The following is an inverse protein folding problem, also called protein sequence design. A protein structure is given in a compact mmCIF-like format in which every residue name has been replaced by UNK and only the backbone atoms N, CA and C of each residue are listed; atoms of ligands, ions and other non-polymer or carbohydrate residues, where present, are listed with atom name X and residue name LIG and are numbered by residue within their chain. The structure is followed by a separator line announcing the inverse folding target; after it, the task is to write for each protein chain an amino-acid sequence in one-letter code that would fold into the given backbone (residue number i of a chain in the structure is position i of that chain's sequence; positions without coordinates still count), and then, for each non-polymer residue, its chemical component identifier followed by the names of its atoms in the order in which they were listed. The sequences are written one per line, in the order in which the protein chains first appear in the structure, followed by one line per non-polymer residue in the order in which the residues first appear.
data_IF_272702964513
#
_entry.id   IF_272702964513
#
_cell.length_a   1.000
_cell.length_b   1.000
_cell.length_c   1.000
_cell.angle_alpha   90.00
_cell.angle_beta   90.00
_cell.angle_gamma   90.00
#
_symmetry.space_group_name_H-M   'P 1'
#
loop_
_entity.id
_entity.type
_entity.pdbx_description
1 polymer ?
#
# COMPACT_ATOMS: atom_id res chain seq x y z
N UNK A 1 51.80 26.20 36.43
CA UNK A 1 51.81 24.85 35.25
C UNK A 1 50.81 24.06 35.58
N UNK A 2 50.60 22.98 36.85
CA UNK A 2 49.79 22.21 36.88
C UNK A 2 48.42 22.67 37.32
N UNK A 3 47.77 23.90 37.33
CA UNK A 3 46.89 24.53 37.59
C UNK A 3 45.85 24.73 36.49
N UNK A 4 47.09 25.19 35.46
CA UNK A 4 46.47 25.69 34.26
C UNK A 4 46.09 24.38 33.13
N UNK A 5 47.04 23.29 33.70
CA UNK A 5 46.51 21.79 32.90
C UNK A 5 45.24 21.46 33.65
N UNK A 6 45.01 22.01 34.65
CA UNK A 6 43.88 20.82 35.36
C UNK A 6 42.54 22.15 34.66
N UNK A 7 42.65 23.12 34.76
CA UNK A 7 41.68 24.11 34.23
C UNK A 7 41.49 23.71 32.47
N UNK A 8 42.06 23.97 32.07
CA UNK A 8 42.23 23.36 30.47
C UNK A 8 41.18 21.59 30.39
N UNK A 9 41.71 21.36 30.96
CA UNK A 9 41.25 19.45 30.91
C UNK A 9 40.07 19.58 31.65
N UNK A 10 39.77 19.80 32.61
CA UNK A 10 38.01 20.27 33.04
C UNK A 10 37.35 21.17 31.70
N UNK A 11 38.01 22.14 31.08
CA UNK A 11 37.36 23.09 29.83
C UNK A 11 36.73 21.86 29.20
N UNK A 12 37.84 21.28 28.50
CA UNK A 12 37.87 20.35 27.48
C UNK A 12 36.64 18.96 28.21
N UNK A 13 36.90 18.47 29.27
CA UNK A 13 35.42 17.85 30.07
C UNK A 13 34.04 17.80 29.65
N UNK A 14 34.04 19.30 30.12
CA UNK A 14 32.80 20.32 30.04
C UNK A 14 32.22 20.28 28.76
N UNK A 15 33.27 20.38 27.61
CA UNK A 15 33.06 20.75 26.60
C UNK A 15 32.37 19.60 25.65
N UNK A 16 32.86 18.13 25.61
CA UNK A 16 33.02 17.18 25.56
C UNK A 16 31.56 16.64 25.92
N UNK A 17 31.31 16.87 27.54
CA UNK A 17 29.98 16.73 27.68
C UNK A 17 29.06 17.31 27.25
N UNK A 18 28.83 18.64 26.57
CA UNK A 18 28.02 19.55 25.76
C UNK A 18 27.73 19.02 24.47
N UNK A 19 28.83 18.40 23.76
CA UNK A 19 28.60 18.28 22.30
C UNK A 19 28.28 17.14 22.41
N UNK A 20 28.74 15.81 23.45
CA UNK A 20 27.77 14.64 23.67
C UNK A 20 26.31 14.78 23.76
N UNK A 21 25.97 15.52 24.89
CA UNK A 21 24.45 16.19 25.16
C UNK A 21 23.79 16.90 24.26
N UNK A 22 24.26 17.94 23.09
CA UNK A 22 23.62 18.32 22.34
C UNK A 22 23.66 16.87 21.29
N UNK A 23 24.44 16.00 20.57
CA UNK A 23 24.44 15.49 19.55
C UNK A 23 23.57 14.21 20.04
N UNK A 24 23.25 13.98 21.74
CA UNK A 24 22.11 12.72 22.32
C UNK A 24 20.45 13.32 21.97
N UNK A 25 20.51 14.99 22.50
CA UNK A 25 19.52 15.36 22.53
C UNK A 25 18.98 16.27 21.78
N UNK A 26 19.66 16.70 20.75
CA UNK A 26 19.55 17.26 19.24
C UNK A 26 18.53 16.44 18.36
N UNK A 27 19.29 14.85 18.52
CA UNK A 27 18.66 13.86 17.40
C UNK A 27 17.14 13.21 18.34
N UNK A 28 16.60 14.04 17.79
CA UNK A 28 14.73 13.61 18.39
C UNK A 28 14.45 12.09 17.92
N UNK A 29 15.69 11.67 17.17
CA UNK A 29 15.02 10.05 16.67
C UNK A 29 15.49 8.87 17.96
N UNK A 30 16.70 9.08 18.28
CA UNK A 30 17.39 8.51 18.95
C UNK A 30 16.69 8.24 20.84
N UNK A 31 16.19 9.39 20.64
CA UNK A 31 15.22 9.75 22.08
C UNK A 31 13.79 8.99 21.55
N UNK A 32 13.18 9.33 20.41
CA UNK A 32 12.24 8.30 20.69
C UNK A 32 11.95 6.96 20.59
N UNK A 33 12.72 6.04 19.27
CA UNK A 33 13.41 5.16 19.81
C UNK A 33 13.63 4.73 21.12
N UNK A 34 14.41 4.70 22.07
CA UNK A 34 14.61 4.50 23.26
C UNK A 34 13.39 4.88 24.30
N UNK A 35 12.71 5.34 23.66
CA UNK A 35 11.17 6.04 24.41
C UNK A 35 9.94 4.70 24.44
N UNK A 36 10.13 4.25 23.13
CA UNK A 36 9.59 3.46 22.34
C UNK A 36 9.97 1.77 22.90
N UNK A 37 10.77 1.81 23.19
CA UNK A 37 11.82 0.39 23.63
C UNK A 37 11.72 0.31 24.88
N UNK A 38 11.39 1.77 25.65
CA UNK A 38 11.25 1.11 27.46
C UNK A 38 9.91 1.73 27.82
N UNK A 39 8.88 2.41 27.32
CA UNK A 39 8.15 2.44 28.01
C UNK A 39 7.05 1.50 27.63
N UNK A 40 5.94 0.82 28.54
CA UNK A 40 5.05 0.41 28.24
C UNK A 40 3.61 0.65 27.45
N UNK A 41 4.17 1.75 27.42
CA UNK A 41 2.59 2.63 26.68
C UNK A 41 2.61 2.39 25.47
N UNK A 42 3.58 2.18 24.72
CA UNK A 42 3.70 1.76 23.19
C UNK A 42 4.61 0.16 23.22
N UNK A 43 4.35 -0.55 23.80
CA UNK A 43 4.10 -2.02 23.79
C UNK A 43 3.06 -2.92 23.76
N UNK A 44 2.87 -3.81 22.93
CA UNK A 44 1.92 -4.86 23.29
C UNK A 44 2.58 -5.88 23.90
N UNK A 45 2.02 -6.18 24.93
CA UNK A 45 2.42 -7.61 25.42
C UNK A 45 1.54 -8.35 25.30
N UNK A 46 2.71 -9.72 25.37
CA UNK A 46 1.87 -11.17 24.54
C UNK A 46 0.67 -11.39 25.26
N UNK A 47 0.78 -11.27 26.62
CA UNK A 47 -0.76 -11.49 27.20
C UNK A 47 -1.94 -10.41 26.91
N UNK A 48 -1.98 -9.38 26.63
CA UNK A 48 -2.65 -8.45 25.98
C UNK A 48 -2.98 -9.02 24.40
N UNK A 49 -2.23 -9.18 23.87
CA UNK A 49 -2.12 -9.71 22.26
C UNK A 49 -3.51 -11.10 22.42
N UNK A 50 -2.77 -12.55 23.60
CA UNK A 50 -3.68 -13.44 23.93
C UNK A 50 -5.00 -13.08 24.51
N UNK A 51 -5.31 -12.33 25.16
CA UNK A 51 -6.74 -12.14 25.88
C UNK A 51 -7.57 -11.39 24.66
N UNK A 52 -6.96 -10.67 23.51
CA UNK A 52 -7.54 -10.48 22.25
C UNK A 52 -8.17 -11.28 21.58
N UNK A 53 -7.31 -12.42 20.84
CA UNK A 53 -7.16 -13.39 20.05
C UNK A 53 -7.89 -14.27 20.85
N UNK A 54 -8.18 -14.77 22.26
CA UNK A 54 -9.43 -15.72 23.05
C UNK A 54 -11.02 -14.79 22.82
N UNK A 55 -10.78 -13.46 23.00
CA UNK A 55 -11.87 -12.98 22.89
C UNK A 55 -12.42 -12.05 22.04
N UNK A 56 -11.93 -11.86 20.54
CA UNK A 56 -12.25 -10.72 19.43
C UNK A 56 -12.98 -9.68 19.73
N UNK A 57 -14.18 -9.83 20.45
CA UNK A 57 -15.03 -8.77 20.62
C UNK A 57 -15.17 -7.96 22.18
N UNK A 58 -13.68 -8.53 22.74
CA UNK A 58 -13.42 -7.78 23.85
C UNK A 58 -12.96 -6.37 23.56
N UNK A 59 -13.64 -5.45 23.94
CA UNK A 59 -13.55 -4.21 23.71
C UNK A 59 -12.36 -3.12 24.73
N UNK A 60 -12.61 -3.84 25.45
CA UNK A 60 -11.06 -3.58 26.60
C UNK A 60 -9.69 -3.99 26.54
N UNK A 61 -9.83 -5.44 25.37
CA UNK A 61 -8.10 -5.46 24.87
C UNK A 61 -7.98 -4.56 23.67
N UNK A 62 -9.22 -4.88 22.64
CA UNK A 62 -9.33 -4.16 21.18
C UNK A 62 -8.99 -2.75 21.81
N UNK A 63 -9.64 -1.70 22.40
CA UNK A 63 -9.27 -0.69 22.83
C UNK A 63 -7.83 -0.25 22.95
N UNK A 64 -7.37 -1.23 24.25
CA UNK A 64 -5.63 -0.82 24.54
C UNK A 64 -5.18 -1.41 23.37
N UNK A 65 -5.18 -2.55 22.57
CA UNK A 65 -4.08 -2.64 21.28
C UNK A 65 -4.33 -0.97 20.17
N UNK A 66 -5.59 -0.46 20.03
CA UNK A 66 -5.90 0.62 19.47
C UNK A 66 -4.71 1.85 20.19
N UNK A 67 -5.15 1.94 21.00
CA UNK A 67 -4.28 3.24 21.63
C UNK A 67 -2.75 3.22 21.86
N UNK A 68 -2.12 1.77 21.93
CA UNK A 68 -0.81 1.04 21.75
C UNK A 68 -0.30 1.57 20.27
N UNK A 69 -1.13 1.42 19.65
CA UNK A 69 -0.87 1.48 17.93
C UNK A 69 -0.86 3.17 17.27
N UNK A 70 -2.20 3.56 18.42
CA UNK A 70 -2.02 5.14 17.69
C UNK A 70 -1.31 5.96 18.24
N UNK A 71 -0.34 5.49 19.97
CA UNK A 71 0.23 6.34 20.65
C UNK A 71 1.69 5.86 19.41
N UNK A 72 2.04 4.56 19.53
CA UNK A 72 3.41 4.34 18.26
C UNK A 72 3.26 4.78 16.73
N UNK A 73 2.92 5.14 16.71
CA UNK A 73 2.76 6.29 15.05
C UNK A 73 2.56 7.37 15.00
N UNK A 74 1.99 7.97 16.50
CA UNK A 74 1.94 9.38 16.89
C UNK A 74 0.26 9.68 16.61
N UNK A 75 -0.66 9.12 16.03
CA UNK A 75 -1.59 9.33 15.89
C UNK A 75 -2.66 10.14 17.01
N UNK A 76 -2.05 10.51 17.91
CA UNK A 76 -3.37 11.07 19.44
C UNK A 76 -4.26 11.56 19.42
N UNK A 77 -4.62 12.42 17.95
CA UNK A 77 -5.89 12.46 18.11
C UNK A 77 -6.98 11.36 17.70
N UNK A 78 -6.56 10.41 17.27
CA UNK A 78 -7.43 9.56 16.97
C UNK A 78 -8.05 8.26 18.79
N UNK A 79 -7.27 9.17 19.70
CA UNK A 79 -7.80 8.61 20.79
C UNK A 79 -9.12 8.64 21.47
N UNK A 80 -9.49 9.62 20.97
CA UNK A 80 -11.03 10.62 21.44
C UNK A 80 -11.90 9.39 20.72
N UNK A 81 -11.87 8.76 19.41
CA UNK A 81 -12.65 7.92 18.65
C UNK A 81 -12.73 6.23 18.91
N UNK A 82 -11.52 6.21 19.62
CA UNK A 82 -10.96 4.78 20.04
C UNK A 82 -12.03 3.61 19.80
N UNK A 83 -13.28 4.18 20.44
CA UNK A 83 -14.33 3.28 20.35
C UNK A 83 -15.08 2.74 19.61
N UNK A 84 -14.82 3.69 18.17
CA UNK A 84 -14.94 3.16 16.53
C UNK A 84 -13.73 2.82 15.44
N UNK A 85 -12.65 2.84 16.27
CA UNK A 85 -11.68 1.96 15.12
C UNK A 85 -11.98 0.80 15.38
N UNK A 86 -11.88 -0.12 14.27
CA UNK A 86 -11.89 -1.33 13.99
C UNK A 86 -10.57 -1.82 14.05
N UNK A 87 -9.89 -2.92 14.61
CA UNK A 87 -9.03 -3.65 14.44
C UNK A 87 -8.63 -4.87 13.58
N UNK A 88 -7.92 -5.12 13.23
CA UNK A 88 -7.68 -6.25 12.46
C UNK A 88 -6.21 -6.66 13.20
N UNK A 89 -5.76 -7.75 13.77
CA UNK A 89 -4.58 -8.03 14.24
C UNK A 89 -4.16 -9.64 13.34
N UNK A 90 -2.96 -9.49 12.34
CA UNK A 90 -2.22 -10.65 12.00
C UNK A 90 -0.36 -10.72 12.86
N UNK A 91 0.30 -11.95 12.59
CA UNK A 91 1.54 -12.44 12.57
C UNK A 91 1.87 -13.55 11.52
N UNK A 92 3.06 -12.76 10.64
CA UNK A 92 3.63 -13.43 9.54
C UNK A 92 5.31 -12.99 9.24
N UNK A 93 6.13 -13.77 8.71
CA UNK A 93 7.42 -12.57 8.58
C UNK A 93 7.25 -12.15 7.67
N UNK A 94 7.03 -10.80 7.51
CA UNK A 94 7.03 -9.50 6.49
C UNK A 94 8.19 -8.86 6.69
N UNK A 95 9.24 -9.00 7.25
CA UNK A 95 10.92 -8.57 7.21
C UNK A 95 11.81 -9.76 7.39
N UNK A 96 12.97 -9.69 7.40
CA UNK A 96 14.21 -10.51 7.41
C UNK A 96 14.75 -10.90 8.66
N UNK A 97 13.89 -11.07 9.46
CA UNK A 97 13.68 -11.36 11.08
C UNK A 97 13.70 -12.64 11.28
N UNK A 98 14.36 -13.70 12.61
CA UNK A 98 13.25 -14.98 12.56
C UNK A 98 12.43 -15.26 13.51
N UNK A 99 11.60 -14.05 14.23
CA UNK A 99 10.48 -14.31 14.87
C UNK A 99 9.36 -13.47 13.80
N UNK A 100 8.37 -14.15 13.54
CA UNK A 100 7.12 -13.30 12.91
C UNK A 100 6.96 -11.77 13.25
N UNK A 101 6.60 -10.95 12.72
CA UNK A 101 6.27 -9.98 12.96
C UNK A 101 4.70 -9.80 13.31
N UNK A 102 4.06 -8.98 14.41
CA UNK A 102 2.49 -8.66 14.81
C UNK A 102 2.40 -7.49 13.57
N UNK A 103 1.43 -7.55 13.04
CA UNK A 103 0.62 -6.18 11.94
C UNK A 103 -0.86 -6.31 12.48
N UNK A 104 -0.76 -4.99 13.20
CA UNK A 104 -1.76 -4.49 13.50
C UNK A 104 -2.48 -3.14 12.56
N UNK A 105 -3.60 -3.62 11.83
CA UNK A 105 -4.49 -2.73 10.89
C UNK A 105 -5.51 -2.03 12.20
N UNK A 106 -5.42 -0.58 11.69
CA UNK A 106 -6.57 0.26 12.32
C UNK A 106 -7.29 1.16 10.90
N UNK A 107 -8.37 0.70 11.30
CA UNK A 107 -9.08 1.23 9.68
C UNK A 107 -9.77 2.09 10.76
N UNK A 108 -9.61 3.93 10.64
CA UNK A 108 -9.79 5.02 11.31
C UNK A 108 -11.04 5.64 10.26
N UNK A 109 -11.23 5.57 9.78
CA UNK A 109 -12.53 5.86 8.80
C UNK A 109 -13.24 5.06 7.38
N UNK A 110 -13.66 5.40 6.37
CA UNK A 110 -13.43 4.56 5.56
C UNK A 110 -12.71 4.86 4.51
N UNK A 111 -12.02 6.07 4.15
CA UNK A 111 -11.25 7.03 3.47
C UNK A 111 -9.55 6.64 4.18
N UNK A 112 -9.15 6.12 5.38
CA UNK A 112 -8.14 5.99 6.00
C UNK A 112 -7.81 4.97 6.82
N UNK A 113 -6.91 4.47 6.62
CA UNK A 113 -6.71 3.53 7.72
C UNK A 113 -4.98 3.25 7.41
N UNK A 114 -4.41 2.50 8.70
CA UNK A 114 -2.89 2.62 8.87
C UNK A 114 -2.43 0.93 9.75
N UNK A 115 -1.69 0.32 8.55
CA UNK A 115 -1.12 -1.13 9.25
C UNK A 115 0.29 -0.54 10.34
N UNK A 116 0.19 -1.11 11.15
CA UNK A 116 1.51 -0.63 12.23
C UNK A 116 2.20 -2.41 12.45
N UNK A 117 3.56 -2.52 12.07
CA UNK A 117 4.30 -3.54 12.17
C UNK A 117 5.16 -3.57 13.59
N UNK A 118 5.07 -4.55 14.46
CA UNK A 118 5.94 -4.77 15.46
C UNK A 118 6.19 -5.88 15.29
N UNK A 119 8.29 -5.55 15.94
CA UNK A 119 8.77 -7.05 16.55
C UNK A 119 8.63 -7.57 17.55
N UNK A 120 9.06 -8.83 17.68
CA UNK A 120 9.00 -9.54 18.95
C UNK A 120 10.12 -9.11 19.78
N UNK A 121 9.99 -8.98 21.19
CA UNK A 121 10.82 -8.48 21.86
C UNK A 121 10.78 -9.17 23.00
N UNK A 122 11.17 -10.24 23.38
CA UNK A 122 10.47 -11.27 24.68
C UNK A 122 9.62 -11.61 24.95
N UNK A 123 8.56 -11.11 26.02
CA UNK A 123 6.91 -11.11 25.79
C UNK A 123 6.34 -9.90 25.78
N UNK A 124 7.39 -8.89 25.09
CA UNK A 124 6.23 -8.15 24.29
C UNK A 124 6.77 -7.87 22.58
N UNK A 125 5.73 -6.86 21.90
CA UNK A 125 6.01 -6.57 20.63
C UNK A 125 6.15 -5.06 20.92
N UNK A 126 7.36 -4.88 20.20
CA UNK A 126 7.92 -3.50 19.86
C UNK A 126 7.88 -2.61 18.43
N UNK A 127 7.21 -1.46 18.39
CA UNK A 127 7.41 -0.81 17.14
C UNK A 127 8.02 -0.57 16.23
N UNK A 128 8.01 -0.71 14.82
CA UNK A 128 9.46 -0.89 13.63
C UNK A 128 8.84 0.03 12.05
N UNK A 129 8.00 -0.09 12.12
CA UNK A 129 7.13 0.61 10.82
C UNK A 129 5.70 0.57 11.03
N UNK A 130 5.03 1.19 9.77
CA UNK A 130 3.79 1.17 9.31
C UNK A 130 3.71 1.41 7.80
N UNK A 131 2.65 1.03 7.18
CA UNK A 131 2.31 1.37 6.12
C UNK A 131 0.90 2.34 6.13
N UNK A 132 0.83 4.04 5.69
CA UNK A 132 0.56 4.82 5.89
C UNK A 132 -0.46 4.71 4.31
N UNK A 133 -1.42 6.13 4.26
CA UNK A 133 -2.42 6.21 3.35
C UNK A 133 -2.80 5.03 2.41
N UNK A 134 -3.34 4.04 3.73
CA UNK A 134 -4.36 3.25 3.04
C UNK A 134 -5.84 3.21 3.22
N UNK A 135 -6.67 2.88 2.47
CA UNK A 135 -8.21 3.32 2.74
C UNK A 135 -8.53 1.78 4.08
N UNK A 136 -10.26 1.89 3.84
CA UNK A 136 -10.38 0.84 4.82
C UNK A 136 -9.85 -0.52 4.32
N UNK A 137 -9.34 -1.28 5.05
CA UNK A 137 -8.69 -2.25 4.83
C UNK A 137 -9.72 -3.19 5.49
N UNK A 138 -10.23 -4.73 4.35
CA UNK A 138 -11.18 -5.53 4.54
C UNK A 138 -10.16 -7.04 5.40
N UNK A 139 -8.81 -7.10 4.93
CA UNK A 139 -8.13 -8.07 4.84
C UNK A 139 -6.83 -8.10 4.87
N UNK A 140 -5.55 -8.92 5.39
CA UNK A 140 -4.20 -9.38 4.86
C UNK A 140 -4.46 -10.32 4.98
N UNK A 141 -3.43 -10.76 3.74
CA UNK A 141 -2.79 -12.27 3.07
C UNK A 141 -1.23 -12.17 2.94
N UNK A 142 -0.64 -13.35 3.05
CA UNK A 142 0.76 -13.18 2.69
C UNK A 142 1.34 -14.23 1.83
N UNK A 143 2.15 -13.61 1.31
CA UNK A 143 2.33 -14.48 0.22
C UNK A 143 4.26 -15.06 -0.14
N UNK A 144 4.55 -15.98 -0.24
CA UNK A 144 6.36 -16.24 0.17
C UNK A 144 6.82 -16.03 -0.81
N UNK A 145 7.74 -15.30 -0.65
CA UNK A 145 8.98 -14.46 -1.77
C UNK A 145 9.82 -16.13 -2.12
N UNK A 146 10.10 -16.32 -3.24
CA UNK A 146 10.62 -17.86 -3.32
C UNK A 146 12.01 -17.79 -3.46
N UNK A 147 12.68 -16.22 -3.17
CA UNK A 147 14.53 -16.00 -3.13
C UNK A 147 14.48 -15.72 -1.52
N UNK A 148 13.39 -15.28 -0.48
CA UNK A 148 13.36 -15.25 0.47
C UNK A 148 13.09 -15.81 2.19
N UNK A 149 13.50 -15.72 2.57
CA UNK A 149 13.01 -16.23 4.19
C UNK A 149 11.50 -15.30 4.70
N UNK A 150 11.06 -14.29 4.28
CA UNK A 150 10.01 -13.55 4.19
C UNK A 150 8.90 -13.68 3.39
N UNK A 151 7.67 -12.65 3.56
CA UNK A 151 6.70 -12.93 2.58
C UNK A 151 6.40 -11.37 2.50
N UNK A 152 5.67 -11.30 1.20
CA UNK A 152 5.13 -10.22 1.04
C UNK A 152 3.75 -10.20 1.66
N UNK A 153 3.19 -8.81 1.58
CA UNK A 153 1.77 -8.54 2.21
C UNK A 153 0.70 -8.38 1.53
N UNK A 154 -0.15 -8.63 1.18
CA UNK A 154 -1.22 -8.64 0.27
C UNK A 154 -2.27 -7.88 1.60
N UNK A 155 -2.63 -6.53 0.60
CA UNK A 155 -3.71 -5.44 1.57
C UNK A 155 -4.95 -5.70 0.60
N UNK A 156 -6.02 -6.16 1.41
CA UNK A 156 -7.33 -5.71 0.51
C UNK A 156 -8.25 -5.08 1.16
N UNK A 157 -8.01 -3.84 0.26
CA UNK A 157 -9.07 -2.44 0.71
C UNK A 157 -10.37 -2.59 0.15
N UNK A 158 -10.90 -1.70 0.35
CA UNK A 158 -12.55 -1.33 -0.03
C UNK A 158 -12.40 0.80 0.02
N UNK A 159 -13.19 1.27 -1.47
CA UNK A 159 -13.05 2.57 -1.32
C UNK A 159 -14.37 2.24 -1.86
N UNK A 160 -15.13 3.28 -0.39
CA UNK A 160 -16.72 3.59 -1.22
C UNK A 160 -16.77 4.73 -0.74
N UNK A 161 -17.08 5.84 -2.04
CA UNK A 161 -17.99 6.92 -2.16
C UNK A 161 -18.96 6.74 -2.76
N UNK A 162 -20.01 5.65 -2.36
CA UNK A 162 -21.35 6.01 -3.27
C UNK A 162 -21.95 7.39 -2.34
N UNK A 163 -21.37 7.80 -1.46
CA UNK A 163 -21.86 8.87 -0.89
C UNK A 163 -21.20 9.76 -1.52
N UNK A 164 -21.30 10.56 -2.63
CA UNK A 164 -20.95 11.83 -3.57
C UNK A 164 -19.86 11.37 -4.46
N UNK A 165 -19.55 10.18 -4.63
CA UNK A 165 -18.68 10.20 -5.75
C UNK A 165 -19.35 8.71 -7.12
N UNK A 166 -19.96 8.65 -6.26
CA UNK A 166 -21.14 7.45 -6.66
C UNK A 166 -20.56 6.05 -7.26
N UNK A 167 -19.19 5.86 -6.89
CA UNK A 167 -18.08 4.93 -7.36
C UNK A 167 -17.80 4.39 -5.90
N UNK A 168 -18.08 2.79 -6.44
CA UNK A 168 -17.26 1.81 -5.69
C UNK A 168 -16.39 0.76 -5.64
N UNK A 169 -15.37 0.89 -5.07
CA UNK A 169 -13.91 -0.06 -5.57
C UNK A 169 -13.35 -0.98 -4.41
N UNK A 170 -13.15 -2.23 -4.84
CA UNK A 170 -12.18 -3.28 -4.30
C UNK A 170 -11.13 -3.34 -4.75
N UNK A 171 -9.98 -2.95 -4.05
CA UNK A 171 -8.49 -3.41 -4.60
C UNK A 171 -7.15 -4.19 -3.78
N UNK A 172 -6.61 -4.94 -4.52
CA UNK A 172 -5.32 -5.53 -3.40
C UNK A 172 -3.56 -4.65 -3.89
N UNK A 173 -3.16 -4.33 -2.96
CA UNK A 173 -1.73 -3.81 -2.53
C UNK A 173 -1.12 -4.95 -2.28
N UNK A 174 -0.22 -5.01 -3.02
CA UNK A 174 1.01 -6.05 -2.63
C UNK A 174 2.21 -5.03 -2.07
N UNK A 175 2.79 -4.99 -0.53
CA UNK A 175 3.78 -4.94 -0.43
C UNK A 175 4.89 -5.62 0.27
N UNK A 176 6.09 -5.06 -0.32
CA UNK A 176 7.27 -5.63 0.24
C UNK A 176 8.16 -4.94 0.90
N UNK A 177 8.92 -5.10 2.07
CA UNK A 177 9.96 -4.62 2.69
C UNK A 177 11.04 -4.51 1.79
N UNK A 178 11.09 -3.37 1.52
CA UNK A 178 12.68 -2.78 0.54
C UNK A 178 13.51 -1.29 1.27
N UNK A 179 14.83 -1.75 1.27
CA UNK A 179 15.43 -0.83 2.16
C UNK A 179 14.68 0.20 2.98
N UNK A 180 14.21 -0.67 4.06
CA UNK A 180 14.35 -0.43 5.39
C UNK A 180 12.77 -0.16 5.62
N UNK A 181 11.63 0.13 4.44
CA UNK A 181 10.43 0.48 4.48
C UNK A 181 9.83 -0.49 3.43
N UNK A 182 8.26 -0.60 4.04
CA UNK A 182 7.19 -1.09 3.25
C UNK A 182 6.95 -0.11 1.40
N UNK A 183 7.36 -1.06 0.63
CA UNK A 183 7.03 -0.51 -0.71
C UNK A 183 5.18 -1.29 -1.51
N UNK A 184 4.85 -0.19 -2.03
CA UNK A 184 3.60 -1.52 -2.86
C UNK A 184 4.66 -1.61 -4.12
N UNK A 185 4.44 -2.59 -4.08
CA UNK A 185 4.94 -3.29 -5.56
C UNK A 185 4.42 -3.87 -6.73
N UNK A 186 3.25 -3.68 -6.17
CA UNK A 186 1.86 -4.43 -7.38
C UNK A 186 0.67 -4.07 -6.70
N UNK A 187 -0.42 -3.10 -7.71
CA UNK A 187 -1.74 -2.65 -7.55
C UNK A 187 -2.78 -3.48 -8.19
N UNK A 188 -4.27 -4.13 -7.70
CA UNK A 188 -5.00 -4.31 -9.04
C UNK A 188 -5.87 -4.40 -8.44
N UNK A 189 -7.40 -3.34 -9.11
CA UNK A 189 -8.60 -3.15 -8.82
C UNK A 189 -9.18 -4.80 -8.85
N UNK A 190 -10.14 -5.21 -7.73
CA UNK A 190 -10.93 -6.13 -7.95
C UNK A 190 -12.25 -6.52 -8.60
N UNK A 191 -12.82 -5.25 -8.02
CA UNK A 191 -14.29 -5.44 -8.55
C UNK A 191 -14.18 -3.29 -8.78
N UNK A 192 -14.60 -3.19 -9.67
CA UNK A 192 -14.92 -1.12 -9.27
C UNK A 192 -16.60 -1.30 -9.89
N UNK A 193 -16.83 -0.60 -9.76
CA UNK A 193 -18.27 0.30 -10.11
C UNK A 193 -18.91 1.53 -10.15
N UNK A 194 -19.17 2.24 -11.04
CA UNK A 194 -19.57 3.92 -11.46
C UNK A 194 -20.57 4.01 -11.72
N UNK A 195 -21.65 4.72 -11.58
CA UNK A 195 -22.43 5.02 -12.04
C UNK A 195 -22.49 7.02 -12.15
N UNK A 196 -22.57 7.13 -13.50
CA UNK A 196 -22.25 8.40 -14.02
C UNK A 196 -23.27 9.12 -15.09
N UNK A 197 -23.77 10.57 -15.07
CA UNK A 197 -24.24 10.50 -16.54
C UNK A 197 -23.66 10.86 -17.17
N UNK A 198 -24.06 11.21 -18.25
CA UNK A 198 -22.92 11.14 -19.98
C UNK A 198 -23.16 13.17 -19.83
N UNK A 199 -23.64 14.03 -19.35
CA UNK A 199 -23.70 15.46 -19.30
C UNK A 199 -22.31 15.84 -17.80
N UNK A 200 -22.16 15.11 -17.45
CA UNK A 200 -20.91 15.55 -16.31
C UNK A 200 -19.44 15.02 -16.83
N UNK A 201 -19.38 14.21 -17.91
CA UNK A 201 -18.02 13.89 -18.62
C UNK A 201 -18.14 15.25 -19.80
N UNK A 202 -19.67 15.38 -20.13
CA UNK A 202 -19.35 16.01 -21.89
C UNK A 202 -20.79 17.31 -21.74
N UNK A 203 -20.38 18.23 -21.27
CA UNK A 203 -21.45 19.37 -21.29
C UNK A 203 -22.80 19.15 -22.16
N UNK A 204 -22.35 18.47 -23.62
CA UNK A 204 -22.72 18.67 -24.33
C UNK A 204 -24.16 17.26 -24.55
N UNK A 205 -23.58 16.83 -23.73
CA UNK A 205 -24.30 15.30 -23.56
C UNK A 205 -25.79 15.17 -23.35
N UNK A 206 -26.17 14.15 -23.64
CA UNK A 206 -28.04 13.99 -22.97
C UNK A 206 -27.99 13.75 -21.63
N UNK A 207 -28.73 14.53 -21.27
CA UNK A 207 -29.03 14.66 -19.33
C UNK A 207 -29.70 13.63 -18.77
N UNK A 208 -30.24 12.90 -20.10
CA UNK A 208 -31.31 11.76 -19.56
C UNK A 208 -30.57 10.32 -19.67
N UNK A 209 -29.35 10.69 -20.02
CA UNK A 209 -28.32 9.37 -20.18
C UNK A 209 -27.56 9.21 -19.33
N UNK A 210 -27.66 8.00 -18.99
CA UNK A 210 -26.65 7.50 -17.52
C UNK A 210 -25.55 6.02 -18.57
N UNK A 211 -24.82 6.18 -17.41
CA UNK A 211 -23.48 4.52 -17.64
C UNK A 211 -23.57 4.56 -16.42
N UNK A 212 -22.92 2.82 -16.70
CA UNK A 212 -22.82 2.09 -15.24
C UNK A 212 -21.68 1.27 -15.68
N UNK A 213 -20.46 1.81 -15.42
CA UNK A 213 -19.58 0.72 -15.85
C UNK A 213 -18.65 -0.23 -14.62
N UNK A 214 -18.40 -1.42 -14.80
CA UNK A 214 -18.16 -2.16 -14.16
C UNK A 214 -16.47 -3.04 -14.30
N UNK A 215 -15.62 -3.18 -13.62
CA UNK A 215 -14.61 -3.95 -13.69
C UNK A 215 -14.61 -4.68 -12.82
N UNK A 216 -14.05 -5.93 -13.70
CA UNK A 216 -14.14 -7.11 -12.34
C UNK A 216 -13.04 -8.10 -13.06
N UNK A 217 -12.01 -8.20 -11.82
CA UNK A 217 -10.65 -9.19 -12.19
C UNK A 217 -10.60 -10.17 -11.07
N UNK A 218 -10.52 -11.34 -11.56
CA UNK A 218 -9.76 -12.46 -11.16
C UNK A 218 -8.34 -12.78 -10.84
N UNK A 219 -7.65 -12.71 -9.83
CA UNK A 219 -6.38 -13.07 -9.47
C UNK A 219 -5.72 -14.21 -9.23
N UNK A 220 -5.03 -15.06 -9.71
CA UNK A 220 -4.11 -16.06 -9.16
C UNK A 220 -2.70 -16.37 -9.37
N UNK A 221 -2.24 -16.15 -7.93
CA UNK A 221 -1.09 -16.66 -7.58
C UNK A 221 -0.30 -17.87 -7.61
N UNK A 222 0.64 -17.84 -8.68
CA UNK A 222 1.52 -19.16 -8.99
C UNK A 222 3.29 -18.87 -7.91
N UNK A 223 2.95 -19.33 -7.33
CA UNK A 223 4.00 -19.41 -5.67
C UNK A 223 5.56 -20.23 -6.32
N UNK A 224 5.57 -20.88 -6.92
CA UNK A 224 6.58 -21.71 -8.00
C UNK A 224 8.38 -20.44 -8.27
N UNK A 225 9.04 -20.72 -8.41
CA UNK A 225 9.93 -20.01 -8.87
C UNK A 225 9.51 -20.00 -10.48
N UNK A 226 9.48 -18.74 -11.41
CA UNK A 226 9.46 -17.32 -11.20
C UNK A 226 7.91 -17.21 -10.39
N UNK A 227 7.81 -16.39 -9.08
CA UNK A 227 6.68 -15.92 -8.94
C UNK A 227 6.14 -15.28 -9.55
N UNK A 228 4.92 -15.57 -10.26
CA UNK A 228 4.24 -14.68 -11.05
C UNK A 228 2.93 -14.33 -10.45
N UNK A 229 1.67 -13.66 -11.25
CA UNK A 229 0.48 -13.05 -10.98
C UNK A 229 -0.08 -13.28 -12.40
N UNK A 230 -1.11 -14.36 -12.44
CA UNK A 230 -2.41 -13.95 -13.24
C UNK A 230 -3.34 -13.28 -13.47
N UNK A 231 -3.82 -12.38 -14.04
CA UNK A 231 -5.00 -11.61 -13.87
C UNK A 231 -5.81 -11.69 -15.07
N UNK A 232 -7.46 -11.99 -14.90
CA UNK A 232 -8.19 -11.95 -15.96
C UNK A 232 -8.75 -10.94 -15.35
N UNK A 233 -9.47 -9.96 -16.70
CA UNK A 233 -9.88 -8.08 -16.34
C UNK A 233 -10.85 -8.28 -16.99
N UNK A 234 -12.37 -7.86 -16.70
CA UNK A 234 -13.53 -7.71 -17.47
C UNK A 234 -13.98 -6.61 -17.13
N UNK A 235 -13.98 -5.50 -18.36
CA UNK A 235 -15.05 -4.17 -18.41
C UNK A 235 -16.21 -4.35 -18.57
N UNK A 236 -17.23 -4.00 -18.41
CA UNK A 236 -18.83 -4.06 -18.96
C UNK A 236 -19.27 -2.54 -18.67
N UNK A 237 -19.99 -2.28 -19.65
CA UNK A 237 -20.39 -0.78 -19.81
C UNK A 237 -21.98 -1.06 -19.59
N UNK A 238 -23.02 -0.27 -19.26
CA UNK A 238 -24.19 -0.58 -19.29
C UNK A 238 -24.92 0.72 -19.67
N UNK A 239 -26.14 1.17 -19.89
CA UNK A 239 -26.73 2.22 -20.49
C UNK A 239 -27.90 2.21 -20.22
N UNK A 240 -28.70 3.26 -19.10
CA UNK A 240 -29.93 3.96 -18.97
C UNK A 240 -30.43 5.04 -19.75
N UNK A 241 -31.65 4.88 -19.73
CA UNK A 241 -32.09 6.60 -19.84
C UNK A 241 -32.84 6.46 -18.87
N UNK A 242 -33.07 7.91 -18.45
CA UNK A 242 -33.62 8.53 -17.40
C UNK A 242 -33.72 9.84 -16.65
N UNK A 243 -34.68 10.14 -16.69
CA UNK A 243 -34.44 11.87 -15.83
C UNK A 243 -33.36 12.63 -14.67
N UNK A 244 -33.82 10.95 -13.79
CA UNK A 244 -33.21 10.56 -12.45
C UNK A 244 -32.05 9.65 -12.37
N UNK A 245 -31.14 9.36 -11.54
CA UNK A 245 -30.86 8.39 -11.11
C UNK A 245 -31.47 7.22 -11.01
N UNK A 246 -31.27 6.27 -12.41
CA UNK A 246 -31.44 5.17 -12.77
C UNK A 246 -31.64 3.86 -11.57
N UNK A 247 -32.24 3.23 -11.27
CA UNK A 247 -32.92 1.50 -10.42
C UNK A 247 -31.45 1.05 -11.34
N UNK A 248 -31.26 0.08 -10.83
CA UNK A 248 -30.26 -1.25 -10.88
C UNK A 248 -30.67 -1.63 -12.52
N UNK A 249 -32.06 -2.41 -12.00
CA UNK A 249 -32.84 -2.91 -13.42
C UNK A 249 -33.04 -2.20 -14.51
N UNK A 250 -32.70 -1.19 -14.56
CA UNK A 250 -33.14 -0.59 -15.97
C UNK A 250 -31.89 -0.36 -16.80
N UNK A 251 -30.82 -0.48 -16.25
CA UNK A 251 -29.73 -0.60 -16.90
C UNK A 251 -29.06 -1.68 -18.01
N UNK A 252 -29.11 -1.47 -19.16
CA UNK A 252 -29.00 -2.65 -20.24
C UNK A 252 -27.03 -2.35 -20.73
N UNK A 253 -26.44 -3.93 -20.93
CA UNK A 253 -25.50 -3.98 -21.16
C UNK A 253 -24.92 -3.80 -22.56
N UNK A 254 -23.93 -2.76 -22.77
CA UNK A 254 -24.12 -2.38 -24.40
C UNK A 254 -22.64 -2.76 -24.80
N UNK A 255 -21.36 -2.73 -23.92
CA UNK A 255 -19.94 -3.39 -24.08
C UNK A 255 -19.44 -3.80 -23.20
N UNK A 256 -18.75 -5.09 -23.72
CA UNK A 256 -17.98 -5.75 -22.91
C UNK A 256 -16.68 -6.60 -23.78
N UNK A 257 -15.54 -6.33 -22.47
CA UNK A 257 -14.61 -6.27 -23.23
C UNK A 257 -13.32 -7.35 -22.11
N UNK A 258 -12.84 -8.13 -22.21
CA UNK A 258 -11.85 -9.15 -21.71
C UNK A 258 -10.38 -9.12 -21.90
N UNK A 259 -9.54 -9.02 -20.85
CA UNK A 259 -8.16 -9.10 -21.32
C UNK A 259 -7.28 -9.87 -20.19
N UNK A 260 -6.47 -10.38 -20.49
CA UNK A 260 -5.56 -11.50 -19.37
C UNK A 260 -4.12 -10.77 -19.37
N UNK A 261 -3.66 -10.23 -18.10
CA UNK A 261 -2.14 -10.06 -18.09
C UNK A 261 -1.06 -11.25 -16.82
N UNK A 262 -0.15 -11.38 -17.51
CA UNK A 262 0.85 -12.19 -16.94
C UNK A 262 1.68 -11.62 -16.17
N UNK A 263 2.09 -10.86 -14.62
CA UNK A 263 3.50 -10.43 -14.20
C UNK A 263 3.97 -11.24 -13.71
N UNK A 264 5.29 -11.39 -13.71
CA UNK A 264 6.28 -11.81 -12.82
C UNK A 264 7.27 -11.31 -11.76
N UNK A 265 7.33 -11.62 -10.71
CA UNK A 265 8.47 -11.09 -10.03
C UNK A 265 9.55 -11.10 -10.26
N UNK A 266 10.20 -9.75 -10.33
CA UNK A 266 11.82 -9.93 -10.72
C UNK A 266 12.41 -9.00 -9.50
N UNK A 267 13.51 -9.77 -9.61
CA UNK A 267 14.04 -9.26 -8.23
C UNK A 267 15.19 -7.90 -8.62
N UNK A 268 15.56 -7.76 -9.32
CA UNK A 268 16.10 -6.43 -10.36
C UNK A 268 15.65 -5.07 -9.92
N UNK A 269 14.32 -5.73 -10.85
CA UNK A 269 13.34 -3.90 -10.16
C UNK A 269 13.10 -3.76 -8.84
N UNK A 270 12.93 -4.86 -8.03
CA UNK A 270 11.90 -5.58 -6.77
C UNK A 270 10.47 -5.23 -6.94
N UNK A 271 9.99 -5.73 -8.21
CA UNK A 271 8.09 -5.28 -8.63
C UNK A 271 8.01 -6.23 -9.37
N UNK A 272 6.56 -6.63 -9.34
CA UNK A 272 6.07 -7.53 -11.05
C UNK A 272 6.03 -6.36 -11.90
N UNK A 273 6.45 -7.13 -13.09
CA UNK A 273 6.60 -6.67 -14.08
C UNK A 273 5.84 -7.50 -15.34
N UNK A 274 5.34 -7.18 -16.27
CA UNK A 274 4.92 -7.62 -17.83
C UNK A 274 5.98 -7.94 -18.78
N UNK A 275 6.80 -7.24 -18.91
CA UNK A 275 8.05 -8.16 -19.46
C UNK A 275 9.13 -6.98 -19.79
N UNK A 276 10.39 -6.70 -19.99
CA UNK A 276 11.18 -6.27 -20.20
C UNK A 276 11.64 -5.54 -21.71
N UNK A 277 12.53 -4.39 -21.66
CA UNK A 277 12.76 -3.62 -22.74
C UNK A 277 14.37 -4.21 -23.11
N UNK A 278 14.83 -4.45 -24.28
CA UNK A 278 16.35 -4.76 -24.40
C UNK A 278 17.30 -3.96 -24.57
N UNK A 279 18.73 -4.03 -24.26
CA UNK A 279 19.54 -2.75 -23.75
C UNK A 279 20.07 -2.16 -25.43
N UNK A 280 19.23 -3.34 -26.13
CA UNK A 280 19.60 -1.95 -27.31
C UNK A 280 18.62 -0.92 -27.58
N UNK A 281 17.93 -0.70 -26.66
CA UNK A 281 17.07 0.56 -26.87
C UNK A 281 17.02 1.80 -25.88
N UNK A 282 17.56 1.36 -24.67
CA UNK A 282 17.89 2.00 -23.83
C UNK A 282 19.26 1.39 -22.97
N UNK A 283 19.98 2.70 -22.35
CA UNK A 283 21.54 2.31 -22.13
C UNK A 283 21.31 1.63 -20.51
N UNK A 284 20.09 1.88 -20.37
CA UNK A 284 20.27 1.30 -18.83
C UNK A 284 19.04 -0.02 -19.14
N UNK A 285 19.01 -0.81 -18.02
CA UNK A 285 17.47 -2.17 -18.23
C UNK A 285 16.29 -1.45 -17.59
N UNK A 286 14.96 -1.61 -18.63
CA UNK A 286 14.13 -1.20 -18.22
C UNK A 286 12.72 -2.29 -18.23
N UNK A 287 11.94 -2.25 -17.33
CA UNK A 287 10.90 -2.75 -17.13
C UNK A 287 9.61 -2.57 -17.36
N UNK A 288 8.54 -3.52 -18.03
CA UNK A 288 7.36 -2.91 -18.45
C UNK A 288 6.73 -3.52 -17.31
N UNK A 289 5.86 -2.48 -16.19
CA UNK A 289 5.20 -2.47 -15.10
C UNK A 289 3.26 -2.59 -15.45
N UNK A 290 3.56 -1.80 -16.46
CA UNK A 290 2.13 -1.46 -16.73
C UNK A 290 1.66 -1.37 -18.66
N UNK A 291 0.77 -1.72 -19.06
CA UNK A 291 0.05 -1.69 -20.03
C UNK A 291 -1.38 -0.58 -19.83
N UNK A 292 -0.90 0.41 -20.37
CA UNK A 292 -2.28 1.48 -19.79
C UNK A 292 -3.38 1.47 -21.02
N UNK A 293 -3.14 0.75 -22.09
CA UNK A 293 -4.20 0.60 -23.21
C UNK A 293 -5.62 -0.08 -22.96
N UNK A 294 -5.40 -0.98 -21.98
CA UNK A 294 -6.69 -1.38 -21.08
C UNK A 294 -7.02 -0.92 -19.95
N UNK A 295 -7.78 0.16 -19.74
CA UNK A 295 -8.15 0.78 -19.04
C UNK A 295 -9.92 1.34 -18.92
N UNK A 296 -10.53 1.14 -17.58
CA UNK A 296 -11.95 1.47 -17.78
C UNK A 296 -12.33 2.91 -18.06
N UNK A 297 -11.19 3.86 -18.01
CA UNK A 297 -11.02 5.40 -18.75
C UNK A 297 -11.98 4.80 -20.61
N UNK A 298 -11.53 3.89 -20.62
CA UNK A 298 -11.64 3.87 -22.01
C UNK A 298 -13.28 4.44 -22.41
N UNK A 299 -14.27 3.46 -21.85
CA UNK A 299 -15.70 4.13 -21.75
C UNK A 299 -15.77 5.49 -21.42
N UNK A 300 -15.11 6.14 -21.33
CA UNK A 300 -15.41 7.98 -20.71
C UNK A 300 -14.63 8.42 -22.00
N UNK A 301 -14.28 7.89 -22.88
CA UNK A 301 -13.35 8.51 -24.53
C UNK A 301 -12.09 8.97 -23.52
N UNK A 302 -11.50 8.17 -22.52
CA UNK A 302 -10.18 8.60 -22.37
C UNK A 302 -9.24 7.42 -23.05
N UNK A 303 -8.27 7.63 -23.82
CA UNK A 303 -7.58 6.59 -24.13
C UNK A 303 -6.26 6.65 -23.99
N UNK A 304 -5.58 5.62 -23.60
CA UNK A 304 -4.10 6.32 -22.50
C UNK A 304 -3.00 5.36 -22.85
N UNK A 305 -2.81 5.33 -24.34
CA UNK A 305 -1.66 4.27 -25.91
C UNK A 305 -0.22 4.43 -24.90
N UNK A 306 0.21 4.44 -23.47
CA UNK A 306 1.39 4.32 -23.10
C UNK A 306 1.57 3.08 -22.21
N UNK A 307 2.56 2.75 -22.22
CA UNK A 307 3.13 2.37 -21.46
C UNK A 307 4.31 2.92 -19.68
N UNK A 308 3.32 2.09 -18.83
CA UNK A 308 4.46 2.43 -17.40
C UNK A 308 5.35 1.05 -17.21
N UNK A 309 6.54 2.04 -16.97
CA UNK A 309 8.04 1.25 -16.87
C UNK A 309 8.68 1.90 -15.73
N UNK A 310 9.70 0.69 -15.46
CA UNK A 310 10.46 1.25 -14.15
C UNK A 310 11.91 1.41 -14.58
N UNK A 311 12.81 1.61 -14.59
CA UNK A 311 14.30 1.85 -14.77
C UNK A 311 15.03 0.39 -13.30
N UNK A 312 15.83 0.38 -13.53
CA UNK A 312 17.10 -0.50 -12.48
C UNK A 312 17.06 0.37 -11.65
N UNK A 313 17.23 1.86 -11.89
CA UNK A 313 17.12 2.83 -10.34
C UNK A 313 16.33 3.36 -10.21
N UNK A 314 14.91 2.68 -9.98
CA UNK A 314 13.66 2.84 -9.29
C UNK A 314 12.92 4.39 -10.04
N UNK A 315 12.83 5.04 -11.32
CA UNK A 315 12.40 5.81 -11.75
C UNK A 315 11.58 5.27 -12.69
N UNK A 316 10.61 6.15 -12.54
CA UNK A 316 9.06 5.22 -13.00
C UNK A 316 9.06 6.39 -14.51
N UNK A 317 8.80 5.95 -15.93
CA UNK A 317 8.94 6.40 -16.84
C UNK A 317 7.18 6.14 -17.29
N UNK A 318 6.88 7.01 -18.42
CA UNK A 318 5.49 6.84 -19.22
C UNK A 318 5.91 6.72 -20.64
N UNK A 319 6.14 5.97 -21.56
CA UNK A 319 6.51 6.10 -22.86
C UNK A 319 5.03 5.54 -23.64
N UNK A 320 4.31 6.30 -24.76
CA UNK A 320 3.73 5.87 -25.99
C UNK A 320 4.03 5.02 -26.50
N UNK A 321 3.04 3.78 -26.79
CA UNK A 321 3.44 2.15 -27.43
C UNK A 321 4.25 2.81 -28.76
N UNK A 322 3.55 3.41 -29.75
CA UNK A 322 4.24 3.97 -30.99
C UNK A 322 5.78 4.27 -31.04
N UNK A 323 6.04 4.85 -29.96
CA UNK A 323 7.45 4.83 -29.64
C UNK A 323 8.37 3.99 -29.48
N UNK A 324 7.61 3.18 -28.83
CA UNK A 324 8.60 2.34 -28.34
C UNK A 324 9.03 0.84 -29.55
N UNK A 325 7.63 0.78 -30.37
CA UNK A 325 7.54 0.24 -31.83
C UNK A 325 8.44 0.25 -32.93
N UNK A 326 8.33 1.76 -32.61
CA UNK A 326 9.46 2.38 -33.47
C UNK A 326 11.18 2.65 -33.51
N UNK A 327 11.37 2.63 -32.11
CA UNK A 327 12.70 1.98 -31.57
C UNK A 327 12.81 0.75 -31.77
N UNK A 328 12.15 -0.38 -31.85
CA UNK A 328 12.12 -1.55 -32.03
C UNK A 328 12.60 -1.48 -33.26
N UNK A 329 12.03 -1.38 -34.06
CA UNK A 329 11.73 -1.41 -35.00
C UNK A 329 13.46 -0.93 -36.01
N UNK A 330 13.47 0.26 -35.53
CA UNK A 330 15.07 1.02 -35.83
C UNK A 330 16.14 0.40 -35.36
N UNK A 331 16.48 -0.69 -34.65
CA UNK A 331 17.69 -1.19 -33.93
C UNK A 331 17.36 -3.15 -34.42
N UNK A 332 16.84 -2.88 -35.66
CA UNK A 332 16.99 -4.58 -36.02
C UNK A 332 17.13 -3.73 -37.75
#
# INVERSE_FOLDING_TARGET
MKNIITILLLLLLSFFSFILNNIFYSDTEYIKVLKEYSSPEYMITQTLLDDYLLNMEDKASKNMIADRVLRSIGYLQWLEYIDYIEVLVYQSSIMPQEEPQLIVVLNLTKDFAVAAVFEKNLNHYVYVNHIENLVKVESLQFIPLPQKDYHMMLIYQILDESFGGFFYEKFVDVYNYIGDDFKEVWQKTLYYEEIYNESWINPNGAKDKWFKVIEESVIDFSLNYPLKVNTITTFKKYIATSEDLPMEEVFSLTESNSFTNTYIWEEEYQTFIIGEIPASIFPYKVAIIEDMENDIYEFYGIKNDNFKLKTSLGDILYIPKSNLENMLKTTN
#
